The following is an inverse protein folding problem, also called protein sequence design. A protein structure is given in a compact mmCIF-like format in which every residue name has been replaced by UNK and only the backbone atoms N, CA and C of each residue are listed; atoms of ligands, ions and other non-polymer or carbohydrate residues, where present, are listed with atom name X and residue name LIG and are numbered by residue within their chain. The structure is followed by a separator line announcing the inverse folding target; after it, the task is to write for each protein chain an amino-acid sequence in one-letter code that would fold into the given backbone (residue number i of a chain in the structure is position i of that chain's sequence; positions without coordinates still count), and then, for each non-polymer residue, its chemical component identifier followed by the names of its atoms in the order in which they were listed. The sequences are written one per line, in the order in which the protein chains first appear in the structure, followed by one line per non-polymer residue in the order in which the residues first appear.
data_IF_375499837731
#
_entry.id   IF_375499837731
#
_cell.length_a   1.000
_cell.length_b   1.000
_cell.length_c   1.000
_cell.angle_alpha   90.00
_cell.angle_beta   90.00
_cell.angle_gamma   90.00
#
_symmetry.space_group_name_H-M   'P 1'
#
loop_
_entity.id
_entity.type
_entity.pdbx_description
1 polymer ?
#
# COMPACT_ATOMS: atom_id res chain seq x y z
N UNK A 1 -29.25 9.92 -7.20
CA UNK A 1 -28.77 8.92 -6.40
C UNK A 1 -28.41 7.62 -7.44
N UNK A 2 -27.18 7.51 -8.11
CA UNK A 2 -27.06 6.10 -8.94
C UNK A 2 -27.17 4.97 -8.39
N UNK A 3 -27.93 4.21 -8.89
CA UNK A 3 -27.66 2.79 -8.85
C UNK A 3 -26.54 1.83 -8.61
N UNK A 4 -26.40 1.57 -7.33
CA UNK A 4 -25.02 0.31 -7.22
C UNK A 4 -25.19 -0.70 -8.61
N UNK A 5 -24.34 -0.92 -9.16
CA UNK A 5 -24.20 -1.91 -9.79
C UNK A 5 -24.08 -3.21 -9.37
N UNK A 6 -24.99 -4.23 -9.86
CA UNK A 6 -25.41 -5.31 -9.60
C UNK A 6 -24.45 -6.67 -9.66
N UNK A 7 -23.24 -6.23 -10.86
CA UNK A 7 -22.38 -7.18 -11.06
C UNK A 7 -21.59 -7.88 -9.77
N UNK A 8 -21.41 -9.00 -9.61
CA UNK A 8 -20.75 -9.85 -8.10
C UNK A 8 -19.20 -9.87 -8.15
N UNK A 9 -18.71 -9.78 -9.28
CA UNK A 9 -17.01 -9.37 -9.30
C UNK A 9 -16.75 -8.43 -9.55
N UNK A 10 -16.61 -7.26 -8.70
CA UNK A 10 -16.43 -5.79 -9.17
C UNK A 10 -14.95 -5.63 -8.41
N UNK A 11 -14.17 -5.07 -9.38
CA UNK A 11 -12.67 -4.54 -8.92
C UNK A 11 -12.41 -3.59 -7.62
N UNK A 12 -11.01 -3.50 -7.57
CA UNK A 12 -11.43 -2.73 -6.48
C UNK A 12 -11.67 -0.85 -6.40
N UNK A 13 -10.97 -0.94 -7.88
CA UNK A 13 -11.56 0.90 -8.51
C UNK A 13 -13.24 1.04 -8.61
N UNK A 14 -14.08 0.32 -9.03
CA UNK A 14 -15.48 0.15 -9.03
C UNK A 14 -16.13 0.45 -7.59
N UNK A 15 -15.27 -0.80 -6.83
CA UNK A 15 -15.76 -0.70 -5.23
C UNK A 15 -15.39 0.97 -4.76
N UNK A 16 -13.98 1.20 -4.95
CA UNK A 16 -13.55 2.36 -3.93
C UNK A 16 -14.82 3.73 -4.26
N UNK A 17 -14.78 4.00 -5.97
CA UNK A 17 -15.92 4.59 -6.69
C UNK A 17 -17.31 4.50 -5.94
N UNK A 18 -17.74 3.10 -5.87
CA UNK A 18 -19.07 3.10 -5.13
C UNK A 18 -19.08 3.43 -3.56
N UNK A 19 -17.85 3.37 -2.85
CA UNK A 19 -18.50 3.76 -1.58
C UNK A 19 -18.46 5.32 -1.05
N UNK A 20 -18.11 6.11 -2.47
CA UNK A 20 -17.98 7.39 -2.29
C UNK A 20 -19.69 7.90 -2.92
N UNK A 21 -20.12 6.71 -3.26
CA UNK A 21 -21.44 7.06 -4.36
C UNK A 21 -21.21 7.92 -5.41
N UNK A 22 -20.08 7.97 -5.93
CA UNK A 22 -20.64 8.60 -7.70
C UNK A 22 -20.62 7.54 -8.53
N UNK A 23 -21.23 7.83 -9.46
CA UNK A 23 -21.08 7.43 -10.68
C UNK A 23 -20.35 7.68 -11.51
N UNK A 24 -20.13 7.14 -12.78
CA UNK A 24 -18.60 7.04 -13.36
C UNK A 24 -18.76 8.39 -13.95
N UNK A 25 -19.66 9.07 -14.50
CA UNK A 25 -19.83 10.44 -15.21
C UNK A 25 -19.59 11.68 -14.05
N UNK A 26 -20.18 11.31 -12.84
CA UNK A 26 -19.66 12.00 -11.39
C UNK A 26 -18.38 11.55 -10.91
N UNK A 27 -17.28 11.07 -11.29
CA UNK A 27 -16.01 10.41 -10.76
C UNK A 27 -15.34 11.22 -12.01
N UNK A 28 -15.84 10.63 -13.40
CA UNK A 28 -15.29 11.39 -14.57
C UNK A 28 -15.19 13.32 -14.55
N UNK A 29 -16.38 13.77 -14.02
CA UNK A 29 -15.88 14.99 -13.68
C UNK A 29 -15.36 15.84 -12.34
N UNK A 30 -15.05 14.80 -11.60
CA UNK A 30 -14.46 15.41 -10.46
C UNK A 30 -12.48 15.23 -11.18
N UNK A 31 -12.40 14.10 -11.60
CA UNK A 31 -10.90 13.63 -12.22
C UNK A 31 -10.35 14.71 -12.93
N UNK A 32 -11.54 15.11 -14.04
CA UNK A 32 -11.11 16.20 -14.79
C UNK A 32 -10.36 15.94 -16.36
N UNK A 33 -9.72 14.90 -16.02
CA UNK A 33 -8.98 14.15 -17.61
C UNK A 33 -9.39 12.87 -17.56
N UNK A 34 -10.22 11.95 -16.59
CA UNK A 34 -10.11 10.58 -16.82
C UNK A 34 -12.21 10.72 -17.48
N UNK A 35 -12.26 10.23 -18.82
CA UNK A 35 -14.02 10.08 -19.13
C UNK A 35 -14.49 8.53 -18.69
N UNK A 36 -15.31 8.87 -18.11
CA UNK A 36 -16.50 7.89 -18.42
C UNK A 36 -16.09 6.69 -19.16
N UNK A 37 -16.10 6.60 -19.76
CA UNK A 37 -15.82 5.11 -20.67
C UNK A 37 -14.18 4.89 -20.56
N UNK A 38 -13.12 5.82 -20.19
CA UNK A 38 -11.69 5.72 -19.76
C UNK A 38 -12.18 4.58 -18.26
N UNK A 39 -12.96 5.19 -17.09
CA UNK A 39 -13.23 4.73 -16.15
C UNK A 39 -13.94 3.16 -16.25
N UNK A 40 -15.07 3.19 -17.12
CA UNK A 40 -15.40 2.28 -17.35
C UNK A 40 -14.46 0.88 -17.79
N UNK A 41 -13.53 0.73 -18.79
CA UNK A 41 -13.01 0.15 -19.36
C UNK A 41 -11.32 -0.53 -18.20
N UNK A 42 -10.92 0.32 -17.67
CA UNK A 42 -10.11 -0.16 -15.63
C UNK A 42 -11.23 -0.70 -15.05
N UNK A 43 -12.46 -0.55 -14.92
CA UNK A 43 -13.13 -1.41 -13.64
C UNK A 43 -14.08 -2.35 -14.50
N UNK A 44 -13.72 -2.63 -15.88
CA UNK A 44 -14.30 -3.95 -16.14
C UNK A 44 -12.68 -4.64 -16.68
N UNK A 45 -11.83 -4.18 -16.21
CA UNK A 45 -10.54 -5.23 -16.47
C UNK A 45 -10.10 -5.09 -18.17
N UNK A 46 -10.49 -4.38 -19.15
CA UNK A 46 -10.57 -4.14 -20.19
C UNK A 46 -9.04 -3.26 -20.83
N UNK A 47 -8.34 -2.21 -19.76
CA UNK A 47 -7.29 -2.13 -20.30
C UNK A 47 -7.13 -1.45 -18.22
N UNK A 48 -5.27 -2.07 -18.23
CA UNK A 48 -5.11 -1.19 -16.87
C UNK A 48 -4.88 0.03 -16.62
N UNK A 49 -5.12 1.16 -15.49
CA UNK A 49 -4.90 2.04 -15.30
C UNK A 49 -3.44 2.77 -15.64
N UNK A 50 -3.56 3.44 -15.97
CA UNK A 50 -1.65 4.62 -15.56
C UNK A 50 -1.55 4.93 -14.47
N UNK A 51 -0.77 5.21 -13.59
CA UNK A 51 -0.24 5.86 -12.61
C UNK A 51 -0.30 7.12 -11.68
N UNK A 52 -0.54 7.65 -13.06
CA UNK A 52 -1.55 8.76 -12.70
C UNK A 52 -2.91 9.00 -12.81
N UNK A 53 -3.61 8.05 -13.62
CA UNK A 53 -5.07 7.77 -13.41
C UNK A 53 -5.57 6.96 -11.75
N UNK A 54 -3.85 6.44 -11.47
CA UNK A 54 -4.26 6.10 -9.89
C UNK A 54 -4.30 6.53 -8.86
N UNK A 55 -2.83 7.29 -9.19
CA UNK A 55 -2.78 9.09 -8.40
C UNK A 55 -4.67 9.65 -7.73
N UNK A 56 -4.69 9.79 -8.90
CA UNK A 56 -5.48 10.84 -9.01
C UNK A 56 -7.45 10.07 -8.56
N UNK A 57 -7.70 8.96 -8.69
CA UNK A 57 -8.32 8.04 -8.52
C UNK A 57 -8.37 7.97 -6.71
N UNK A 58 -7.04 7.07 -6.32
CA UNK A 58 -6.91 7.34 -4.97
C UNK A 58 -7.70 8.79 -3.89
N UNK A 59 -6.78 9.70 -4.58
CA UNK A 59 -7.54 11.45 -3.81
C UNK A 59 -8.68 11.49 -3.77
N UNK A 60 -9.61 11.25 -5.36
CA UNK A 60 -10.94 11.10 -5.28
C UNK A 60 -11.37 10.24 -4.94
N UNK A 61 -11.61 9.45 -5.29
CA UNK A 61 -11.98 8.40 -3.88
C UNK A 61 -11.53 7.97 -2.78
N UNK A 62 -10.94 8.81 -2.33
CA UNK A 62 -10.60 8.90 -0.19
C UNK A 62 -10.01 7.68 -0.09
N UNK A 63 -9.58 7.04 -0.85
CA UNK A 63 -8.82 5.76 -0.93
C UNK A 63 -7.51 5.44 -1.52
N UNK A 64 -6.31 5.58 -0.62
CA UNK A 64 -4.86 5.77 -0.92
C UNK A 64 -4.66 4.21 -1.07
N UNK A 65 -5.19 3.42 -0.90
CA UNK A 65 -4.89 1.61 -1.06
C UNK A 65 -4.73 1.12 -2.50
N UNK A 66 -5.43 2.22 -2.97
CA UNK A 66 -5.44 1.89 -4.88
C UNK A 66 -3.99 1.92 -5.44
N UNK A 67 -3.33 3.28 -4.88
CA UNK A 67 -1.94 3.11 -5.28
C UNK A 67 -0.76 1.90 -4.77
N UNK A 68 -1.02 1.52 -3.55
CA UNK A 68 -0.84 0.03 -3.56
C UNK A 68 -0.71 -1.24 -3.94
N UNK A 69 -2.12 -1.36 -4.50
CA UNK A 69 -2.95 -2.02 -4.96
C UNK A 69 -2.31 -2.30 -6.60
N UNK A 70 -2.29 -0.97 -6.75
CA UNK A 70 -1.56 -1.21 -8.23
C UNK A 70 -0.14 -1.49 -8.09
N UNK A 71 1.02 -0.63 -7.71
CA UNK A 71 1.81 -1.34 -7.51
C UNK A 71 2.17 -2.81 -7.32
N UNK A 72 1.31 -3.18 -6.34
CA UNK A 72 1.49 -4.81 -6.19
C UNK A 72 1.19 -5.64 -7.34
N UNK A 73 0.35 -5.09 -7.61
CA UNK A 73 -0.64 -6.36 -8.73
C UNK A 73 -0.54 -5.87 -9.94
N UNK A 74 -0.40 -4.71 -10.75
CA UNK A 74 -0.65 -4.42 -11.51
C UNK A 74 0.71 -4.09 -12.44
N UNK A 75 1.73 -3.19 -11.96
CA UNK A 75 2.63 -1.89 -12.35
C UNK A 75 3.65 -3.86 -12.12
N UNK A 76 4.69 -4.04 -13.62
CA UNK A 76 6.03 -4.88 -13.47
C UNK A 76 6.67 -4.73 -12.50
N UNK A 77 6.85 -3.13 -12.33
CA UNK A 77 8.25 -3.31 -11.61
C UNK A 77 7.53 -3.05 -9.98
N UNK A 78 6.72 -2.73 -9.59
CA UNK A 78 6.07 -2.45 -8.80
C UNK A 78 5.75 -4.28 -8.13
N UNK A 79 5.16 -5.19 -8.57
CA UNK A 79 5.23 -6.66 -8.56
C UNK A 79 6.47 -7.20 -7.75
N UNK A 80 7.69 -6.76 -8.82
CA UNK A 80 9.02 -7.82 -8.30
C UNK A 80 9.30 -6.81 -7.20
N UNK A 81 8.84 -5.25 -6.73
CA UNK A 81 9.48 -4.65 -5.46
C UNK A 81 8.87 -4.02 -4.32
N UNK A 82 7.38 -3.82 -5.29
CA UNK A 82 6.87 -3.64 -4.07
C UNK A 82 5.71 -4.61 -3.26
N UNK A 83 5.85 -4.92 -1.76
CA UNK A 83 5.15 -5.66 -1.08
C UNK A 83 3.50 -5.11 -0.90
N UNK A 84 2.56 -5.85 -1.12
CA UNK A 84 1.39 -5.95 -0.59
C UNK A 84 1.27 -5.57 0.52
N UNK A 85 0.45 -4.58 0.76
CA UNK A 85 0.17 -3.58 2.19
C UNK A 85 -1.53 -3.92 2.34
N UNK A 86 -1.41 -5.38 3.69
CA UNK A 86 -2.90 -5.29 4.33
C UNK A 86 -3.41 -4.49 5.11
N UNK A 87 -4.88 -3.89 5.00
CA UNK A 87 -5.19 -3.16 6.11
C UNK A 87 -5.29 -4.00 7.51
N UNK A 88 -4.68 -3.29 8.43
CA UNK A 88 -4.26 -3.11 9.82
C UNK A 88 -5.02 -2.50 10.69
N UNK A 89 -5.58 -3.10 12.15
CA UNK A 89 -5.36 -2.02 13.00
C UNK A 89 -3.69 -1.23 13.83
N UNK A 90 -4.21 -0.36 14.06
CA UNK A 90 -2.86 0.00 14.96
C UNK A 90 -2.16 -0.88 15.90
N UNK A 91 -3.17 -1.09 16.64
CA UNK A 91 -2.59 -2.39 17.77
C UNK A 91 -2.05 -3.81 17.11
N UNK A 92 -2.58 -4.14 15.85
CA UNK A 92 -1.34 -5.07 15.47
C UNK A 92 -0.28 -4.55 14.45
N UNK A 93 -0.29 -3.64 13.71
CA UNK A 93 1.27 -3.12 13.53
C UNK A 93 2.16 -2.78 14.69
N UNK A 94 1.81 -2.11 15.75
CA UNK A 94 2.24 -2.42 17.17
C UNK A 94 2.51 -3.34 17.68
N UNK A 95 2.35 -4.62 17.38
CA UNK A 95 2.52 -5.62 18.16
C UNK A 95 3.88 -6.37 17.10
N UNK A 96 3.66 -6.36 15.76
CA UNK A 96 4.47 -6.94 14.77
C UNK A 96 6.02 -6.19 14.64
N UNK A 97 5.34 -4.75 15.15
CA UNK A 97 6.89 -3.94 15.35
C UNK A 97 7.49 -4.23 16.71
N UNK A 98 6.92 -4.27 17.27
CA UNK A 98 7.72 -5.04 18.71
C UNK A 98 8.30 -6.55 18.58
N UNK A 99 7.44 -7.10 18.01
CA UNK A 99 8.13 -8.90 18.14
C UNK A 99 9.35 -8.42 17.07
N UNK A 100 9.51 -8.05 15.75
CA UNK A 100 10.65 -7.87 15.16
C UNK A 100 11.59 -7.35 15.59
N UNK A 101 11.20 -5.85 15.91
CA UNK A 101 12.21 -5.42 17.02
C UNK A 101 13.00 -6.03 18.23
N UNK A 102 12.25 -6.93 18.95
CA UNK A 102 13.27 -7.64 19.81
C UNK A 102 13.52 -8.89 19.39
N UNK A 103 13.23 -9.61 17.81
CA UNK A 103 14.57 -10.30 17.15
C UNK A 103 15.51 -9.72 16.59
N UNK A 104 15.21 -8.56 16.07
CA UNK A 104 16.52 -7.85 15.66
C UNK A 104 17.78 -7.17 16.95
N UNK A 105 17.01 -6.94 17.70
CA UNK A 105 17.90 -6.66 18.77
C UNK A 105 18.59 -7.83 19.70
N UNK A 106 18.01 -8.74 19.25
CA UNK A 106 18.43 -10.56 19.81
C UNK A 106 19.24 -10.62 18.54
N UNK A 107 19.46 -10.22 17.48
CA UNK A 107 20.33 -10.75 16.15
C UNK A 107 21.68 -9.45 16.19
N UNK A 108 21.26 -8.79 16.77
CA UNK A 108 22.39 -7.47 16.84
C UNK A 108 23.58 -7.67 16.79
N UNK A 109 24.24 -8.37 17.54
CA UNK A 109 25.21 -8.39 17.62
C UNK A 109 26.25 -9.44 16.57
N UNK A 110 25.46 -9.95 16.27
CA UNK A 110 25.90 -11.57 15.28
C UNK A 110 25.84 -10.35 13.93
N UNK A 111 24.68 -9.87 13.84
CA UNK A 111 24.76 -8.37 11.99
C UNK A 111 26.48 -7.69 12.62
N UNK A 112 26.48 -7.14 13.66
CA UNK A 112 27.81 -6.44 13.70
C UNK A 112 28.52 -7.46 13.22
N UNK A 113 29.39 -8.70 13.84
CA UNK A 113 30.24 -10.02 13.35
C UNK A 113 30.20 -9.81 12.10
N UNK A 114 29.23 -10.00 11.20
CA UNK A 114 28.94 -10.60 9.70
C UNK A 114 29.57 -8.87 9.13
N UNK A 115 29.50 -8.22 9.61
CA UNK A 115 29.63 -6.91 8.68
C UNK A 115 31.10 -6.01 8.79
N UNK A 116 31.94 -6.94 10.23
CA UNK A 116 32.90 -6.36 10.42
C UNK A 116 33.92 -6.03 9.57
N UNK A 117 34.21 -7.07 8.33
CA UNK A 117 35.34 -6.84 7.23
C UNK A 117 34.40 -6.33 6.22
N UNK A 118 33.34 -6.25 5.77
CA UNK A 118 33.04 -5.39 4.87
C UNK A 118 32.53 -6.94 3.73
N UNK A 119 32.63 -8.09 4.04
CA UNK A 119 32.68 -8.98 2.98
C UNK A 119 31.57 -10.00 3.59
N UNK A 120 30.46 -11.15 2.75
CA UNK A 120 30.36 -11.90 3.56
C UNK A 120 30.48 -13.67 2.97
N UNK A 121 30.80 -14.34 3.87
CA UNK A 121 31.50 -15.45 3.65
C UNK A 121 30.30 -16.42 3.63
N UNK A 122 30.27 -17.52 3.16
CA UNK A 122 29.30 -18.62 2.77
C UNK A 122 29.06 -19.50 3.85
N UNK A 123 29.88 -19.57 5.03
CA UNK A 123 29.10 -19.89 6.53
C UNK A 123 28.50 -18.60 7.44
N UNK A 124 28.70 -17.75 7.18
CA UNK A 124 27.74 -16.27 7.66
C UNK A 124 26.19 -16.40 6.41
N UNK A 125 26.45 -16.88 5.30
CA UNK A 125 25.50 -16.57 4.48
C UNK A 125 23.66 -16.57 5.14
N UNK A 126 23.54 -17.85 5.90
CA UNK A 126 22.49 -18.44 6.35
C UNK A 126 22.13 -17.46 7.63
N UNK A 127 22.72 -17.07 8.47
CA UNK A 127 22.39 -16.20 9.36
C UNK A 127 22.50 -14.38 9.23
N UNK A 128 23.56 -14.23 8.03
CA UNK A 128 22.68 -12.96 7.35
C UNK A 128 21.69 -12.64 6.94
N UNK A 129 20.45 -14.37 5.94
CA UNK A 129 19.96 -14.39 4.91
C UNK A 129 18.45 -13.99 6.31
N UNK A 130 18.76 -14.85 7.25
CA UNK A 130 17.79 -14.84 8.48
C UNK A 130 17.80 -13.13 9.44
N UNK A 131 18.69 -12.70 9.44
CA UNK A 131 18.62 -11.40 9.67
C UNK A 131 18.02 -10.42 8.54
N UNK A 132 18.43 -10.93 7.58
CA UNK A 132 17.48 -9.96 6.61
C UNK A 132 16.02 -9.85 6.26
N UNK A 133 15.55 -11.02 6.30
CA UNK A 133 14.18 -11.23 6.48
C UNK A 133 13.08 -10.91 8.09
N UNK A 134 14.01 -10.45 9.13
CA UNK A 134 13.35 -9.92 9.79
C UNK A 134 13.31 -8.21 9.42
N UNK A 135 14.51 -7.57 8.98
CA UNK A 135 14.77 -6.31 8.19
C UNK A 135 13.49 -6.16 7.26
N UNK A 136 13.22 -7.13 6.40
CA UNK A 136 12.26 -6.86 5.61
C UNK A 136 10.54 -6.99 6.02
N UNK A 137 10.56 -8.03 7.08
CA UNK A 137 9.41 -7.88 8.36
C UNK A 137 9.15 -6.40 8.73
N UNK A 138 10.08 -6.16 9.21
CA UNK A 138 10.19 -4.53 9.54
C UNK A 138 10.17 -3.44 8.96
N UNK A 139 10.32 -3.30 7.17
CA UNK A 139 9.92 -2.47 6.32
C UNK A 139 8.19 -2.36 6.07
N UNK A 140 7.92 -3.74 5.80
CA UNK A 140 6.33 -4.08 5.37
C UNK A 140 5.77 -3.68 7.34
N UNK A 141 6.31 -3.63 8.21
CA UNK A 141 5.55 -3.20 9.62
C UNK A 141 5.77 -1.22 9.43
N UNK A 142 6.25 -0.68 8.35
CA UNK A 142 6.37 0.49 8.63
C UNK A 142 5.87 1.11 7.89
N UNK A 143 6.13 0.35 6.24
CA UNK A 143 4.77 0.47 5.43
C UNK A 143 3.50 0.56 5.72
N UNK A 144 3.06 -0.04 6.60
CA UNK A 144 1.43 -0.26 7.37
C UNK A 144 1.54 0.94 8.18
N UNK A 145 2.31 0.83 8.39
CA UNK A 145 1.77 2.50 9.64
C UNK A 145 1.89 3.56 8.72
N UNK A 146 2.96 4.13 7.71
CA UNK A 146 2.53 4.81 7.14
C UNK A 146 1.06 5.11 6.07
N UNK A 147 0.38 3.55 5.92
CA UNK A 147 -0.79 3.15 5.02
C UNK A 147 -1.90 3.64 6.01
N UNK A 148 -1.46 2.98 7.22
CA UNK A 148 -2.88 2.99 8.63
C UNK A 148 -3.02 4.77 8.38
N UNK A 149 -2.01 5.59 8.65
CA UNK A 149 -1.54 7.22 9.35
C UNK A 149 -2.52 7.75 8.08
N UNK A 150 -1.83 7.42 6.72
CA UNK A 150 -2.38 8.28 5.50
C UNK A 150 -4.32 7.50 5.26
N UNK A 151 -4.55 6.76 5.16
CA UNK A 151 -5.81 6.12 5.77
C UNK A 151 -6.61 7.35 6.78
N UNK A 152 -6.13 6.77 8.13
CA UNK A 152 -6.83 7.82 9.01
C UNK A 152 -7.00 8.93 8.84
N UNK A 153 -5.81 10.04 8.12
CA UNK A 153 -5.72 11.69 7.77
C UNK A 153 -6.84 11.86 6.78
N UNK A 154 -6.73 10.75 4.92
CA UNK A 154 -7.73 10.73 4.39
C UNK A 154 -9.25 10.78 5.12
N UNK A 155 -9.90 9.63 5.97
CA UNK A 155 -10.72 9.60 6.41
C UNK A 155 -11.27 10.79 7.27
N UNK A 156 -10.40 11.67 7.83
CA UNK A 156 -10.85 12.60 8.74
C UNK A 156 -10.80 12.44 10.33
N UNK A 157 -10.30 11.74 10.79
CA UNK A 157 -10.29 10.96 12.00
C UNK A 157 -8.95 12.05 12.48
N UNK A 158 -7.82 12.44 11.77
CA UNK A 158 -6.97 12.93 12.30
C UNK A 158 -6.73 14.70 11.59
N UNK A 159 -6.35 15.32 11.61
CA UNK A 159 -6.15 16.79 11.26
C UNK A 159 -4.68 16.81 10.68
N UNK A 160 -4.73 16.87 9.51
CA UNK A 160 -3.40 17.06 8.58
C UNK A 160 -2.81 18.32 9.06
N UNK A 161 -3.32 19.24 9.72
CA UNK A 161 -2.70 20.84 10.34
C UNK A 161 -1.74 20.64 11.44
N UNK A 162 -1.95 18.93 11.87
CA UNK A 162 -1.21 18.70 13.81
C UNK A 162 0.23 18.09 12.66
N UNK A 163 0.36 17.81 11.89
CA UNK A 163 1.38 17.03 11.15
C UNK A 163 2.59 18.04 10.11
N UNK A 164 2.22 19.45 10.34
CA UNK A 164 3.51 20.11 9.48
C UNK A 164 3.85 21.62 10.57
N UNK A 165 4.76 20.38 11.55
CA UNK A 165 6.04 21.17 12.40
C UNK A 165 7.10 20.44 11.69
#
# INVERSE_FOLDING_TARGET
MGRKSIKENKNIYQISREDMNYTREAAAEKLGFISSDRIEKIENEKSLPHPEEILAMADCYKNPSLCNYFCSHECPIGIEYVPEIKAKTLSQITLEMLATLNKLTSEKNRLIEITVDGELSEDELPDFLKIKEELEKMAIAIDSLNFWLNHTIVSGKINKRLMSD
#
